data_IF_000164189383
#
_entry.id   IF_000164189383
#
_cell.length_a   1.000
_cell.length_b   1.000
_cell.length_c   1.000
_cell.angle_alpha   90.00
_cell.angle_beta   90.00
_cell.angle_gamma   90.00
#
_symmetry.space_group_name_H-M   'P 1'
#
loop_
_entity.id
_entity.type
_entity.pdbx_description
1 polymer ?
#
# COMPACT_ATOMS: atom_id res chain seq x y z
N UNK A 1 -40.73 7.37 -1.86
CA UNK A 1 -39.22 7.97 -2.38
C UNK A 1 -38.32 8.29 -1.15
N UNK A 2 -37.92 7.38 -1.33
CA UNK A 2 -37.27 6.55 -0.12
C UNK A 2 -36.20 6.96 0.55
N UNK A 3 -36.12 6.72 1.67
CA UNK A 3 -34.75 6.96 2.09
C UNK A 3 -33.33 6.57 2.40
N UNK A 4 -33.07 6.29 0.92
CA UNK A 4 -31.92 5.49 0.64
C UNK A 4 -30.82 6.57 0.49
N UNK A 5 -31.56 8.10 0.18
CA UNK A 5 -30.56 9.24 -0.60
C UNK A 5 -29.85 10.03 0.55
N UNK A 6 -30.56 9.59 1.88
CA UNK A 6 -29.73 10.24 3.17
C UNK A 6 -28.59 10.38 4.05
N UNK A 7 -28.86 8.46 3.87
CA UNK A 7 -27.83 7.71 4.88
C UNK A 7 -26.44 7.78 4.21
N UNK A 8 -26.43 7.62 2.86
CA UNK A 8 -24.80 7.90 1.85
C UNK A 8 -24.19 8.88 1.65
N UNK A 9 -25.29 10.20 2.29
CA UNK A 9 -24.48 11.27 2.23
C UNK A 9 -23.45 11.34 4.32
N UNK A 10 -24.78 10.95 5.30
CA UNK A 10 -24.13 11.19 6.65
C UNK A 10 -22.81 10.42 6.74
N UNK A 11 -22.80 9.12 6.22
CA UNK A 11 -21.99 8.14 5.71
C UNK A 11 -20.42 8.85 5.56
N UNK A 12 -20.50 9.41 4.21
CA UNK A 12 -19.55 10.35 3.76
C UNK A 12 -18.89 11.09 4.85
N UNK A 13 -19.81 12.42 5.03
CA UNK A 13 -19.80 13.22 5.69
C UNK A 13 -18.93 12.96 6.95
N UNK A 14 -19.39 12.51 7.98
CA UNK A 14 -18.68 11.56 9.25
C UNK A 14 -17.21 10.79 8.56
N UNK A 15 -17.15 10.44 7.22
CA UNK A 15 -15.66 10.01 7.05
C UNK A 15 -14.78 10.76 6.62
N UNK A 16 -15.35 12.08 5.92
CA UNK A 16 -14.14 13.28 6.24
C UNK A 16 -13.57 14.24 6.65
N UNK A 17 -14.87 14.08 7.95
CA UNK A 17 -14.76 15.02 9.26
C UNK A 17 -13.84 14.31 10.16
N UNK A 18 -13.88 13.06 10.50
CA UNK A 18 -12.82 12.25 10.85
C UNK A 18 -11.53 12.37 10.26
N UNK A 19 -11.43 12.66 8.75
CA UNK A 19 -10.01 12.87 8.47
C UNK A 19 -9.50 13.98 8.70
N UNK A 20 -9.00 14.13 9.41
CA UNK A 20 -7.77 15.34 9.65
C UNK A 20 -6.84 15.50 8.42
N UNK A 21 -6.46 16.93 8.11
CA UNK A 21 -6.30 17.50 6.84
C UNK A 21 -4.47 17.08 6.78
N UNK A 22 -3.99 17.18 8.10
CA UNK A 22 -2.53 16.75 8.35
C UNK A 22 -2.06 14.74 8.41
N UNK A 23 -3.58 14.46 8.83
CA UNK A 23 -3.22 13.08 8.52
C UNK A 23 -3.38 12.47 7.22
N UNK A 24 -3.91 13.08 6.45
CA UNK A 24 -4.11 12.76 4.71
C UNK A 24 -3.10 13.09 4.00
N UNK A 25 -2.27 14.05 4.55
CA UNK A 25 -1.43 14.46 3.79
C UNK A 25 -0.04 12.96 4.36
N UNK A 26 -0.25 13.10 5.54
CA UNK A 26 0.71 11.83 5.84
C UNK A 26 0.35 10.53 5.43
N UNK A 27 -0.99 10.28 4.73
CA UNK A 27 -1.28 9.38 4.11
C UNK A 27 -0.50 9.40 3.25
N UNK A 28 -0.48 10.58 2.37
CA UNK A 28 -0.28 10.88 0.71
C UNK A 28 1.18 10.73 0.98
N UNK A 29 1.82 11.20 1.19
CA UNK A 29 3.47 11.03 1.59
C UNK A 29 4.00 10.12 1.96
N UNK A 30 3.07 9.06 2.70
CA UNK A 30 3.50 7.72 3.29
C UNK A 30 3.04 6.59 1.96
N UNK A 31 2.29 7.07 0.98
CA UNK A 31 1.73 6.23 -0.16
C UNK A 31 2.39 6.05 -0.96
N UNK A 32 2.69 7.81 -1.85
CA UNK A 32 3.43 7.87 -2.45
C UNK A 32 5.09 7.09 -2.29
N UNK A 33 5.70 7.37 -1.05
CA UNK A 33 7.05 6.80 -1.03
C UNK A 33 7.25 5.42 -0.94
N UNK A 34 5.72 4.79 -0.71
CA UNK A 34 5.64 3.37 -0.89
C UNK A 34 5.23 3.07 -2.39
N UNK A 35 4.71 3.65 -3.55
CA UNK A 35 4.11 3.59 -4.78
C UNK A 35 5.71 4.05 -5.52
N UNK A 36 6.70 4.87 -5.08
CA UNK A 36 7.96 5.31 -5.87
C UNK A 36 8.85 3.99 -6.13
N UNK A 37 9.32 3.61 -7.19
CA UNK A 37 10.59 3.05 -7.78
C UNK A 37 10.42 2.39 -8.71
N UNK A 38 10.94 0.49 -8.67
CA UNK A 38 11.02 -0.18 -9.88
C UNK A 38 10.02 -1.34 -9.79
N UNK A 39 9.28 -1.70 -10.87
CA UNK A 39 8.08 -3.13 -10.38
C UNK A 39 8.54 -3.64 -11.84
N UNK A 40 8.70 -4.88 -11.92
CA UNK A 40 8.10 -5.48 -13.15
C UNK A 40 6.43 -5.74 -12.76
N UNK A 41 5.32 -5.69 -14.34
CA UNK A 41 4.90 -5.42 -14.39
C UNK A 41 4.29 -6.72 -15.05
N UNK A 42 3.15 -7.70 -14.81
CA UNK A 42 2.25 -8.89 -15.04
C UNK A 42 1.05 -8.25 -15.75
N UNK A 43 0.53 -8.45 -17.15
CA UNK A 43 -0.73 -8.12 -17.65
C UNK A 43 -0.84 -9.76 -18.05
N UNK A 44 -2.04 -9.67 -18.28
CA UNK A 44 -2.59 -11.33 -18.75
C UNK A 44 -2.29 -11.55 -20.11
N UNK A 45 -1.46 -10.48 -21.01
CA UNK A 45 -0.94 -11.12 -22.41
C UNK A 45 0.64 -11.00 -22.33
N UNK A 46 1.05 -11.64 -21.00
CA UNK A 46 2.08 -12.92 -20.71
C UNK A 46 3.79 -11.88 -21.41
N UNK A 47 3.82 -10.68 -21.95
CA UNK A 47 4.69 -9.52 -21.71
C UNK A 47 5.26 -9.20 -20.27
N UNK A 48 6.06 -9.86 -19.35
CA UNK A 48 6.58 -8.89 -18.18
C UNK A 48 7.19 -7.41 -18.66
N UNK A 49 7.24 -6.59 -18.17
CA UNK A 49 7.85 -5.15 -18.67
C UNK A 49 8.25 -4.47 -17.13
N UNK A 50 9.28 -4.01 -17.22
CA UNK A 50 9.58 -2.99 -16.05
C UNK A 50 8.92 -1.34 -16.25
N UNK A 51 7.98 -1.27 -14.91
CA UNK A 51 7.81 0.21 -15.16
C UNK A 51 8.54 0.86 -13.91
N UNK A 52 9.01 2.33 -13.87
CA UNK A 52 9.43 2.77 -13.14
C UNK A 52 8.38 3.99 -12.86
N UNK A 53 8.34 4.27 -11.55
CA UNK A 53 7.31 5.36 -10.76
C UNK A 53 8.33 6.22 -9.61
N UNK A 54 8.32 7.57 -10.28
CA UNK A 54 8.83 8.84 -10.06
C UNK A 54 8.20 9.53 -9.17
N UNK A 55 8.31 10.41 -8.72
CA UNK A 55 7.24 11.51 -7.73
C UNK A 55 6.40 11.97 -8.86
N UNK A 56 6.27 12.13 -9.80
CA UNK A 56 5.39 13.30 -10.74
C UNK A 56 5.79 11.88 -12.30
N UNK A 57 6.35 11.08 -12.40
CA UNK A 57 6.40 10.41 -13.66
C UNK A 57 6.37 9.34 -13.56
N UNK A 58 5.73 8.65 -14.69
CA UNK A 58 5.48 6.88 -14.75
C UNK A 58 6.18 7.07 -16.24
N UNK A 59 6.98 5.56 -16.37
CA UNK A 59 7.86 5.34 -17.31
C UNK A 59 7.56 3.68 -17.74
N UNK A 60 6.75 3.54 -18.65
CA UNK A 60 5.91 2.40 -18.91
C UNK A 60 6.83 1.81 -20.50
N UNK A 61 7.34 0.71 -20.25
CA UNK A 61 8.02 0.10 -21.51
C UNK A 61 8.96 1.06 -22.52
N UNK A 62 9.86 2.10 -21.48
CA UNK A 62 10.57 3.13 -21.55
C UNK A 62 10.01 4.25 -22.16
N UNK A 63 8.66 4.41 -22.06
CA UNK A 63 8.24 5.95 -22.42
C UNK A 63 7.34 6.87 -21.08
N UNK A 64 8.09 7.46 -20.97
CA UNK A 64 7.94 8.63 -19.55
C UNK A 64 6.62 9.72 -20.10
N UNK A 65 5.74 9.82 -18.84
CA UNK A 65 4.57 10.23 -18.72
C UNK A 65 4.83 10.94 -17.46
N UNK A 66 4.06 12.25 -17.52
CA UNK A 66 3.49 12.58 -16.25
C UNK A 66 2.46 11.94 -15.84
N UNK A 67 1.94 12.04 -14.46
CA UNK A 67 1.02 12.15 -14.04
C UNK A 67 0.66 12.89 -12.61
N UNK A 68 -0.82 13.25 -12.62
CA UNK A 68 -1.17 13.54 -11.32
C UNK A 68 -2.16 12.73 -10.31
N UNK A 69 -2.13 12.99 -8.97
CA UNK A 69 -3.12 12.20 -8.33
C UNK A 69 -3.74 13.37 -7.96
N UNK A 70 -5.35 12.60 -8.72
CA UNK A 70 -6.22 13.29 -8.36
C UNK A 70 -7.22 13.82 -6.84
N UNK A 71 -7.63 14.98 -6.84
CA UNK A 71 -7.99 15.16 -5.22
C UNK A 71 -8.99 15.08 -4.95
N UNK A 72 -9.96 14.22 -4.36
CA UNK A 72 -11.62 13.79 -4.06
C UNK A 72 -11.60 15.14 -2.85
N UNK A 73 -12.23 16.44 -3.36
CA UNK A 73 -12.70 17.41 -1.98
C UNK A 73 -11.58 17.70 -0.96
N UNK A 74 -10.38 17.68 -2.25
CA UNK A 74 -8.81 17.98 -1.73
C UNK A 74 -8.49 16.95 -0.65
N UNK A 75 -8.19 15.64 -0.88
CA UNK A 75 -7.97 14.40 -0.39
C UNK A 75 -7.63 13.66 -1.77
N UNK A 76 -6.11 13.30 -1.40
CA UNK A 76 -6.12 12.50 -2.43
C UNK A 76 -6.44 10.51 -2.50
N UNK A 77 -6.70 10.75 -3.47
CA UNK A 77 -7.07 8.79 -3.65
C UNK A 77 -5.58 8.31 -3.91
N UNK A 78 -6.14 6.41 -3.85
CA UNK A 78 -4.57 6.01 -4.50
C UNK A 78 -4.37 5.83 -5.44
N UNK A 79 -5.32 7.00 -6.56
CA UNK A 79 -5.42 6.52 -7.73
C UNK A 79 -4.38 7.50 -8.78
N UNK A 80 -3.80 7.16 -9.73
CA UNK A 80 -2.72 8.15 -10.55
C UNK A 80 -3.93 8.20 -12.16
N UNK A 81 -3.25 9.82 -12.80
CA UNK A 81 -3.89 10.16 -13.62
C UNK A 81 -2.76 10.43 -14.63
N UNK A 82 -2.53 9.35 -15.56
CA UNK A 82 -1.81 9.27 -16.42
C UNK A 82 -1.72 10.17 -17.76
N UNK A 83 -0.97 11.43 -18.29
CA UNK A 83 -1.25 11.97 -19.03
C UNK A 83 -1.07 11.60 -20.48
N UNK A 84 -0.93 10.49 -20.77
CA UNK A 84 0.05 10.65 -22.39
C UNK A 84 0.68 8.99 -21.82
N UNK A 85 0.62 8.14 -23.29
CA UNK A 85 1.66 7.01 -23.17
C UNK A 85 0.44 6.04 -23.34
N UNK A 86 1.70 4.82 -23.04
CA UNK A 86 0.79 3.28 -23.27
C UNK A 86 -0.31 3.25 -21.98
N UNK A 87 -0.28 4.18 -20.88
CA UNK A 87 -1.34 3.91 -19.38
C UNK A 87 -1.73 5.32 -19.88
N UNK A 88 -1.91 5.93 -20.64
CA UNK A 88 -2.76 6.86 -20.49
C UNK A 88 -4.26 6.61 -19.83
N UNK A 89 -4.70 7.48 -18.71
CA UNK A 89 -5.60 8.03 -18.08
C UNK A 89 -5.54 7.24 -16.85
N UNK A 90 -6.73 7.36 -16.28
CA UNK A 90 -6.84 6.89 -14.11
C UNK A 90 -6.62 5.25 -14.08
N UNK A 91 -6.05 5.20 -12.95
CA UNK A 91 -5.24 4.19 -12.13
C UNK A 91 -5.30 4.22 -10.76
N UNK A 92 -6.62 3.23 -10.41
CA UNK A 92 -6.56 2.86 -9.27
C UNK A 92 -5.72 1.77 -8.64
N UNK A 93 -4.54 2.06 -7.64
CA UNK A 93 -3.37 0.79 -7.31
C UNK A 93 -3.92 0.73 -6.07
N UNK A 94 -3.93 -0.35 -5.62
CA UNK A 94 -4.33 -1.60 -4.42
C UNK A 94 -2.88 -1.62 -3.88
N UNK A 95 -2.37 -1.41 -2.70
CA UNK A 95 -1.33 -1.79 -2.55
C UNK A 95 -1.44 -3.63 -2.05
N UNK A 96 -0.60 -3.83 -2.15
CA UNK A 96 -0.35 -5.71 -1.97
C UNK A 96 1.16 -6.09 -0.68
N UNK A 97 1.22 -7.02 -0.47
CA UNK A 97 2.66 -7.18 0.26
C UNK A 97 3.90 -7.21 -0.70
N UNK A 98 3.37 -7.44 -2.11
CA UNK A 98 4.41 -7.74 -3.05
C UNK A 98 4.65 -6.26 -3.87
N UNK A 99 3.82 -5.43 -3.75
CA UNK A 99 3.58 -4.92 -4.65
C UNK A 99 2.51 -4.16 -4.94
N UNK A 100 1.35 -3.78 -6.36
CA UNK A 100 0.12 -2.78 -6.46
C UNK A 100 -0.76 -3.64 -7.31
N UNK A 101 -2.05 -4.13 -7.47
CA UNK A 101 -2.77 -4.33 -8.13
C UNK A 101 -3.20 -3.11 -8.40
N UNK A 102 -3.34 -3.09 -10.26
CA UNK A 102 -3.66 -1.49 -11.04
C UNK A 102 -4.85 -1.96 -11.68
N UNK A 103 -6.15 -1.04 -11.27
CA UNK A 103 -7.53 -1.12 -11.58
C UNK A 103 -7.48 -0.23 -12.74
N UNK A 104 -7.96 0.27 -13.66
CA UNK A 104 -8.46 0.68 -14.60
C UNK A 104 -9.54 1.46 -14.39
N UNK A 105 -9.42 2.87 -13.80
CA UNK A 105 -10.48 3.31 -13.09
C UNK A 105 -10.57 5.20 -13.50
N UNK A 106 -12.79 4.89 -13.79
CA UNK A 106 -13.02 6.69 -14.26
C UNK A 106 -13.53 6.90 -13.09
N UNK A 107 -13.40 8.56 -13.20
CA UNK A 107 -14.28 9.32 -12.17
C UNK A 107 -15.79 9.47 -12.92
N UNK A 108 -16.38 8.69 -11.98
CA UNK A 108 -18.00 8.87 -11.58
C UNK A 108 -18.70 10.24 -11.22
N UNK A 109 -20.18 9.91 -12.12
CA UNK A 109 -21.00 11.58 -12.10
C UNK A 109 -21.19 12.23 -10.38
N UNK A 110 -20.94 10.57 -9.78
CA UNK A 110 -20.95 11.29 -8.29
C UNK A 110 -19.63 11.70 -7.23
N UNK A 111 -18.76 11.89 -8.48
CA UNK A 111 -17.13 12.34 -7.77
C UNK A 111 -16.61 10.87 -7.38
N UNK A 112 -16.86 9.47 -7.28
CA UNK A 112 -15.92 8.88 -7.13
C UNK A 112 -15.43 7.61 -7.71
N UNK A 113 -14.07 7.58 -7.85
CA UNK A 113 -13.37 6.42 -8.66
C UNK A 113 -14.09 5.57 -8.48
N UNK A 114 -14.55 4.56 -9.73
CA UNK A 114 -14.96 2.80 -10.36
C UNK A 114 -13.64 2.42 -10.73
N UNK A 115 -13.73 1.33 -10.44
CA UNK A 115 -12.83 0.50 -11.01
C UNK A 115 -13.82 -0.23 -11.98
N UNK A 116 -13.35 -0.01 -13.74
CA UNK A 116 -14.00 -0.57 -14.15
C UNK A 116 -14.25 -2.51 -14.58
N UNK A 117 -13.34 -3.41 -13.72
CA UNK A 117 -12.98 -4.51 -14.13
C UNK A 117 -12.81 -4.91 -12.37
N UNK A 118 -13.45 -6.25 -12.51
CA UNK A 118 -13.25 -6.70 -10.84
C UNK A 118 -12.22 -7.40 -10.65
N UNK A 119 -10.97 -7.20 -11.91
CA UNK A 119 -9.65 -8.12 -11.87
C UNK A 119 -8.93 -6.92 -12.13
N UNK A 120 -7.48 -7.08 -11.60
CA UNK A 120 -6.63 -6.13 -12.14
C UNK A 120 -6.28 -6.07 -13.00
N UNK A 121 -6.53 -4.96 -13.75
CA UNK A 121 -5.37 -4.72 -15.65
C UNK A 121 -4.21 -4.90 -15.26
N UNK A 122 -3.14 -4.59 -14.16
CA UNK A 122 -2.07 -4.95 -14.33
C UNK A 122 -1.70 -5.37 -12.58
N UNK A 123 -0.71 -6.96 -12.65
CA UNK A 123 0.24 -6.90 -11.45
C UNK A 123 1.52 -6.32 -11.52
N UNK A 124 1.95 -5.27 -10.13
CA UNK A 124 3.03 -4.71 -10.48
C UNK A 124 3.71 -5.72 -8.63
N UNK A 125 4.95 -5.78 -9.53
CA UNK A 125 5.85 -7.03 -8.22
C UNK A 125 6.70 -5.72 -8.22
N UNK A 126 6.71 -5.53 -6.86
CA UNK A 126 8.42 -4.38 -6.56
C UNK A 126 9.60 -5.34 -6.94
N UNK A 127 10.43 -4.77 -7.52
CA UNK A 127 12.02 -5.08 -8.46
C UNK A 127 12.76 -4.34 -8.30
N UNK A 128 12.65 -3.23 -7.81
CA UNK A 128 13.69 -1.98 -7.12
C UNK A 128 15.16 -2.28 -6.51
N UNK A 129 16.10 -3.01 -7.31
CA UNK A 129 17.34 -3.49 -6.19
C UNK A 129 18.21 -2.47 -5.65
N UNK A 130 18.10 -1.27 -5.37
CA UNK A 130 18.68 -0.52 -4.45
C UNK A 130 17.54 -0.09 -3.61
N UNK A 131 16.50 -0.54 -3.35
CA UNK A 131 15.31 -0.09 -2.24
C UNK A 131 14.75 -1.15 -2.23
N UNK A 132 14.75 -1.14 -1.01
CA UNK A 132 13.59 -2.19 -0.49
C UNK A 132 12.10 -1.88 -0.23
N UNK A 133 10.94 -2.91 -0.60
CA UNK A 133 9.72 -2.63 -0.72
C UNK A 133 9.26 -1.84 0.29
N UNK A 134 9.52 -2.48 1.68
CA UNK A 134 9.35 -1.44 3.10
C UNK A 134 9.94 0.02 3.23
N UNK A 135 11.05 0.73 2.66
CA UNK A 135 11.53 1.88 2.70
C UNK A 135 10.88 2.72 3.18
N UNK A 136 9.38 2.79 2.84
CA UNK A 136 8.56 4.04 3.26
C UNK A 136 8.48 3.92 5.19
N UNK A 137 7.99 2.78 5.48
CA UNK A 137 8.65 2.60 6.64
C UNK A 137 9.44 3.14 7.86
N UNK A 138 10.42 3.67 7.28
CA UNK A 138 11.94 4.38 7.93
C UNK A 138 11.46 6.38 7.64
N UNK A 139 10.53 6.85 6.76
CA UNK A 139 9.84 7.94 6.64
C UNK A 139 8.57 8.57 7.06
N UNK A 140 7.52 7.01 7.02
CA UNK A 140 6.36 7.54 7.56
C UNK A 140 5.90 6.98 8.11
N UNK A 141 4.95 7.05 9.11
CA UNK A 141 4.16 6.21 10.00
C UNK A 141 3.46 4.97 9.22
N UNK A 142 3.56 3.80 9.85
CA UNK A 142 2.64 2.49 9.39
C UNK A 142 1.47 2.39 9.73
N UNK A 143 0.46 1.67 9.48
CA UNK A 143 -0.97 2.12 9.75
C UNK A 143 -1.17 0.01 9.58
N UNK A 144 -0.50 -0.59 10.60
CA UNK A 144 -0.54 -2.40 10.76
C UNK A 144 -1.60 -2.70 10.33
N UNK A 145 -2.97 -2.79 10.82
CA UNK A 145 -4.25 -3.26 10.61
C UNK A 145 -4.32 -3.77 9.05
N UNK A 146 -3.79 -3.28 8.08
CA UNK A 146 -4.17 -3.29 6.58
C UNK A 146 -2.78 -4.25 6.12
N UNK A 147 -2.53 -4.85 7.17
CA UNK A 147 -0.94 -6.40 6.86
C UNK A 147 -1.49 -7.27 7.68
N UNK A 148 -0.92 -8.37 7.10
CA UNK A 148 -1.00 -9.71 8.37
C UNK A 148 0.48 -9.84 9.08
N UNK A 149 0.23 -10.64 9.83
CA UNK A 149 1.11 -10.87 11.01
C UNK A 149 2.80 -11.15 10.03
N UNK A 150 2.68 -12.37 8.99
CA UNK A 150 4.04 -12.56 8.58
C UNK A 150 4.62 -11.11 7.96
N UNK A 151 3.88 -10.67 7.35
CA UNK A 151 3.86 -9.15 6.68
C UNK A 151 4.58 -8.16 7.57
N UNK A 152 3.46 -7.88 8.67
CA UNK A 152 4.62 -7.22 9.38
C UNK A 152 5.74 -7.65 9.87
N UNK A 153 6.19 -9.14 10.06
CA UNK A 153 7.38 -9.42 10.52
C UNK A 153 8.28 -8.90 9.42
N UNK A 154 8.09 -9.00 8.62
CA UNK A 154 9.04 -8.88 7.38
C UNK A 154 9.17 -7.10 7.49
N UNK A 155 7.97 -6.12 7.62
CA UNK A 155 8.18 -4.59 7.50
C UNK A 155 9.31 -4.48 9.00
N UNK A 156 9.07 -4.74 9.83
CA UNK A 156 9.70 -4.30 11.16
C UNK A 156 11.37 -4.91 10.84
N UNK A 157 11.66 -6.24 10.35
CA UNK A 157 12.73 -6.41 9.81
C UNK A 157 13.93 -5.64 8.88
N UNK A 158 12.64 -5.23 8.22
CA UNK A 158 13.23 -3.74 6.66
C UNK A 158 13.76 -2.87 7.00
N UNK A 159 12.79 -2.77 8.09
CA UNK A 159 13.51 -1.16 9.06
C UNK A 159 14.72 -1.54 9.57
N UNK A 160 15.00 -2.75 10.61
CA UNK A 160 16.80 -3.28 10.66
C UNK A 160 17.38 -3.20 9.65
N UNK A 161 17.04 -4.22 8.58
CA UNK A 161 17.41 -4.62 8.22
C UNK A 161 18.81 -3.41 6.82
N UNK A 162 17.91 -2.19 7.12
CA UNK A 162 18.35 -1.12 6.61
C UNK A 162 19.28 -0.20 7.20
N UNK A 163 19.63 -0.18 9.00
CA UNK A 163 20.58 -0.27 9.29
C UNK A 163 21.78 -1.58 9.41
N UNK A 164 21.78 -2.12 8.44
CA UNK A 164 22.97 -3.15 8.75
C UNK A 164 22.72 -4.33 9.94
N UNK A 165 21.08 -4.27 10.10
CA UNK A 165 20.96 -5.30 11.35
C UNK A 165 21.47 -7.01 11.01
N UNK A 166 22.17 -7.22 11.34
CA UNK A 166 22.74 -8.74 11.28
C UNK A 166 21.84 -9.93 11.84
N UNK A 167 20.72 -10.45 11.10
CA UNK A 167 19.96 -12.09 11.65
C UNK A 167 20.20 -13.05 11.79
N UNK A 168 19.51 -13.46 12.72
CA UNK A 168 20.36 -14.85 13.01
C UNK A 168 19.50 -15.99 12.71
N UNK A 169 18.04 -15.53 12.15
CA UNK A 169 17.04 -16.33 12.04
C UNK A 169 17.19 -16.74 10.48
N UNK A 170 17.16 -17.91 10.05
CA UNK A 170 17.85 -18.40 8.95
C UNK A 170 16.85 -18.02 8.05
N UNK A 171 15.27 -17.84 8.36
CA UNK A 171 14.04 -16.97 6.81
C UNK A 171 14.81 -15.64 6.72
N UNK A 172 15.09 -14.98 8.04
CA UNK A 172 15.59 -13.50 7.71
C UNK A 172 16.74 -13.47 6.93
N UNK A 173 16.90 -14.03 7.28
CA UNK A 173 18.90 -14.10 6.97
C UNK A 173 18.57 -14.14 5.36
N UNK A 174 18.55 -15.35 5.13
CA UNK A 174 18.28 -15.43 3.45
C UNK A 174 17.50 -14.97 3.10
N UNK A 175 16.32 -14.08 3.09
CA UNK A 175 15.60 -13.24 2.53
C UNK A 175 16.18 -11.96 2.31
N UNK A 176 16.86 -11.11 3.24
CA UNK A 176 17.99 -10.42 3.32
C UNK A 176 19.10 -9.96 2.51
N UNK A 177 19.66 -11.57 2.78
CA UNK A 177 21.10 -11.69 1.96
C UNK A 177 20.60 -11.75 0.21
N UNK A 178 19.71 -11.84 -0.37
CA UNK A 178 19.40 -11.52 -1.44
C UNK A 178 19.21 -10.13 -2.01
N UNK A 179 19.17 -9.46 -0.79
CA UNK A 179 18.65 -7.54 -1.41
C UNK A 179 19.85 -6.84 -2.05
N UNK A 180 20.13 -6.05 -2.30
CA UNK A 180 21.25 -5.76 -3.07
C UNK A 180 21.91 -4.65 -2.14
N UNK A 181 20.58 -3.98 -1.79
CA UNK A 181 20.74 -2.60 -1.10
C UNK A 181 20.71 -3.12 0.57
N UNK A 182 20.96 -4.54 1.03
CA UNK A 182 21.10 -5.33 2.33
C UNK A 182 22.87 -4.96 2.52
N UNK A 183 23.53 -4.24 3.70
CA UNK A 183 24.45 -4.20 3.92
C UNK A 183 24.94 -4.41 5.36
N UNK A 184 24.94 -5.52 5.80
CA UNK A 184 25.43 -6.30 7.14
C UNK A 184 26.55 -5.53 7.90
N UNK A 185 26.28 -4.97 8.85
CA UNK A 185 27.01 -4.03 10.27
C UNK A 185 28.32 -5.10 10.27
N UNK A 186 29.17 -4.72 11.18
CA UNK A 186 29.77 -6.00 12.14
C UNK A 186 29.31 -6.63 13.11
N UNK A 187 28.18 -5.74 13.69
CA UNK A 187 27.62 -6.23 14.96
C UNK A 187 26.75 -5.08 15.18
N UNK A 188 25.03 -5.64 15.65
CA UNK A 188 24.15 -4.97 15.97
C UNK A 188 24.41 -3.98 16.99
N UNK A 189 25.46 -3.55 17.76
CA UNK A 189 25.15 -2.32 18.67
C UNK A 189 25.64 -1.03 17.62
N UNK A 190 26.13 -1.24 16.20
CA UNK A 190 25.68 0.18 15.58
C UNK A 190 24.56 0.66 15.21
N UNK A 191 23.69 -0.34 15.22
CA UNK A 191 22.43 -0.32 14.36
C UNK A 191 21.60 1.08 15.03
N UNK A 192 21.23 2.13 14.38
CA UNK A 192 21.03 3.46 15.57
C UNK A 192 19.47 3.57 14.18
N UNK A 193 18.42 3.86 15.27
CA UNK A 193 16.84 3.71 14.44
C UNK A 193 16.64 5.41 14.75
N UNK A 194 15.82 6.24 13.49
CA UNK A 194 15.60 7.15 13.88
C UNK A 194 13.94 7.47 14.90
N UNK A 195 13.59 8.36 15.53
CA UNK A 195 11.98 8.13 15.98
C UNK A 195 11.14 7.79 15.48
N UNK A 196 10.98 7.60 14.02
CA UNK A 196 9.80 6.92 12.96
C UNK A 196 9.69 5.84 12.92
N UNK A 197 11.06 5.51 13.30
CA UNK A 197 11.50 3.70 13.25
C UNK A 197 11.10 3.24 14.60
N UNK A 198 11.48 3.49 15.37
CA UNK A 198 11.45 3.46 16.78
C UNK A 198 9.69 2.92 16.84
N UNK A 199 9.03 4.30 16.67
CA UNK A 199 7.17 3.88 16.57
C UNK A 199 6.81 2.61 16.05
N UNK A 200 7.49 3.02 14.73
CA UNK A 200 6.60 1.74 13.97
C UNK A 200 6.98 0.58 14.33
N UNK A 201 8.05 0.19 15.05
CA UNK A 201 8.61 -0.83 15.20
C UNK A 201 7.56 -1.61 16.49
N UNK A 202 7.67 -0.35 17.20
CA UNK A 202 6.90 -0.69 18.73
C UNK A 202 5.14 -0.72 17.96
N UNK A 203 4.26 -0.55 17.08
CA UNK A 203 3.34 -0.45 16.83
C UNK A 203 2.84 -1.70 15.94
N UNK A 204 4.08 -2.13 15.51
CA UNK A 204 4.23 -3.64 14.82
C UNK A 204 4.42 -4.92 15.81
N UNK A 205 5.20 -4.46 16.77
CA UNK A 205 4.84 -5.68 17.84
C UNK A 205 3.75 -5.33 18.64
N UNK A 206 3.52 -4.12 18.96
CA UNK A 206 1.80 -3.87 19.58
C UNK A 206 0.71 -4.74 18.86
N UNK A 207 0.74 -4.37 17.80
CA UNK A 207 -0.34 -5.82 16.36
C UNK A 207 0.00 -7.03 16.76
N UNK A 208 1.23 -7.68 16.01
CA UNK A 208 1.76 -9.12 16.24
C UNK A 208 1.52 -10.07 17.54
N UNK A 209 1.33 -8.43 18.61
CA UNK A 209 1.10 -9.88 20.73
C UNK A 209 -0.20 -9.64 20.31
N UNK A 210 -1.28 -8.68 19.52
CA UNK A 210 -2.47 -9.15 19.38
C UNK A 210 -2.71 -10.48 19.37
N UNK A 211 -3.92 -11.49 20.47
CA UNK A 211 -4.31 -12.77 19.88
C UNK A 211 -5.28 -12.89 18.78
N UNK A 212 -5.51 -13.53 17.48
CA UNK A 212 -6.32 -13.41 16.29
C UNK A 212 -7.79 -13.51 17.13
N UNK A 213 -8.02 -14.18 18.44
CA UNK A 213 -9.62 -14.53 18.82
C UNK A 213 -10.09 -13.46 18.36
N UNK A 214 -10.31 -12.18 18.21
CA UNK A 214 -11.50 -11.11 18.13
C UNK A 214 -11.69 -10.70 16.14
N UNK A 215 -10.40 -11.42 15.42
CA UNK A 215 -10.86 -11.22 14.06
C UNK A 215 -11.81 -11.47 13.24
N UNK A 216 -12.90 -12.51 14.28
CA UNK A 216 -14.22 -12.94 13.71
C UNK A 216 -15.40 -11.85 14.04
N UNK A 217 -15.44 -10.38 13.91
CA UNK A 217 -16.50 -9.92 14.17
C UNK A 217 -16.63 -8.59 13.04
N UNK A 218 -15.51 -8.49 12.26
CA UNK A 218 -15.82 -7.59 11.24
C UNK A 218 -15.47 -8.18 9.71
N UNK A 219 -15.14 -9.29 9.51
CA UNK A 219 -15.80 -9.95 8.09
C UNK A 219 -17.04 -10.81 8.15
N UNK A 220 -18.34 -9.57 7.63
CA UNK A 220 -18.95 -10.31 6.57
C UNK A 220 -18.67 -11.04 5.89
N UNK A 221 -18.43 -12.23 5.79
CA UNK A 221 -18.64 -13.36 4.62
C UNK A 221 -19.73 -13.00 3.84
N UNK A 222 -19.51 -12.43 2.75
CA UNK A 222 -20.33 -12.65 1.70
C UNK A 222 -21.21 -13.97 0.58
N UNK A 223 -21.75 -14.60 1.65
CA UNK A 223 -23.09 -15.63 1.62
C UNK A 223 -23.63 -16.33 2.21
N UNK A 224 -23.58 -16.01 3.59
CA UNK A 224 -23.92 -16.90 4.10
C UNK A 224 -25.61 -16.10 4.95
N UNK A 225 -26.48 -16.71 3.82
CA UNK A 225 -27.90 -16.61 4.63
C UNK A 225 -27.99 -17.03 5.83
N UNK A 226 -28.07 -15.95 6.89
CA UNK A 226 -29.09 -16.54 7.98
C UNK A 226 -30.49 -16.19 7.89
N UNK A 227 -31.28 -17.26 7.84
CA UNK A 227 -32.36 -17.43 7.99
C UNK A 227 -32.57 -17.48 9.41
N UNK A 228 -32.76 -16.30 9.99
CA UNK A 228 -33.94 -16.05 11.66
C UNK A 228 -35.15 -16.94 11.48
N UNK A 229 -35.25 -18.02 12.06
CA UNK A 229 -36.42 -18.20 12.63
C UNK A 229 -37.36 -17.46 13.60
N UNK A 230 -38.29 -16.80 13.43
CA UNK A 230 -38.94 -16.11 14.64
C UNK A 230 -40.08 -17.70 14.85
N UNK A 231 -39.53 -17.86 16.34
CA UNK A 231 -40.04 -18.39 17.15
C UNK A 231 -39.95 -19.37 18.14
#
# INVERSE_FOLDING_TARGET
MTALGVYKDDMMVEFFEKMDRDGCKLFYERWLSGLTGIYTCHSDDDESMDVTIGEKTITVAGVSARYEVPLLNGYPFDVLDVKSGPWEGCWHFVETAEGFNVYRSVLSEYGFFEELESHPSYVLTWSDPDKGRWDFASKARIKPDGYTKPTLRIIRNAILAKHGYVFQSPDLKTLFEQQLWYEPAKDNSEVKLSFIEQMNIALIQGEEAQDDGNRWLTEEEPGVKREYEYE
#
